data_IF_565638423125
#
_entry.id   IF_565638423125
#
_cell.length_a   1.000
_cell.length_b   1.000
_cell.length_c   1.000
_cell.angle_alpha   90.00
_cell.angle_beta   90.00
_cell.angle_gamma   90.00
#
_symmetry.space_group_name_H-M   'P 1'
#
loop_
_entity.id
_entity.type
_entity.pdbx_description
1 polymer ?
#
# COMPACT_ATOMS: atom_id res chain seq x y z
N UNK A 1 24.66 -4.33 5.04
CA UNK A 1 24.08 -3.10 4.89
C UNK A 1 23.84 -1.93 5.85
N UNK A 2 23.14 -1.04 5.60
CA UNK A 2 23.32 -0.05 5.84
C UNK A 2 21.74 0.66 7.13
N UNK A 3 21.89 0.93 7.82
CA UNK A 3 20.67 1.12 8.99
C UNK A 3 19.52 1.84 7.72
N UNK A 4 19.65 2.95 6.92
CA UNK A 4 18.50 3.08 6.31
C UNK A 4 17.74 2.17 5.36
N UNK A 5 19.20 1.55 4.79
CA UNK A 5 18.42 0.10 3.68
C UNK A 5 17.31 -0.78 4.55
N UNK A 6 17.98 -1.23 5.49
CA UNK A 6 17.37 -2.11 6.45
C UNK A 6 15.45 -1.73 6.90
N UNK A 7 16.06 -0.25 7.17
CA UNK A 7 14.08 0.68 7.38
C UNK A 7 13.61 0.56 5.98
N UNK A 8 14.26 0.92 5.44
CA UNK A 8 13.01 0.89 3.80
C UNK A 8 12.57 -0.74 3.74
N UNK A 9 13.97 -1.43 3.43
CA UNK A 9 13.26 -2.91 3.31
C UNK A 9 12.14 -3.16 4.25
N UNK A 10 12.65 -2.93 5.64
CA UNK A 10 11.23 -3.10 6.20
C UNK A 10 9.95 -2.31 6.26
N UNK A 11 10.03 -1.15 5.68
CA UNK A 11 9.02 -0.09 5.38
C UNK A 11 7.67 -0.96 3.98
N UNK A 12 9.00 -1.54 3.24
CA UNK A 12 8.34 -1.90 1.89
C UNK A 12 7.66 -3.16 2.28
N UNK A 13 7.82 -4.27 3.61
CA UNK A 13 7.02 -4.98 3.84
C UNK A 13 5.75 -4.95 4.71
N UNK A 14 5.51 -3.68 5.42
CA UNK A 14 4.67 -2.97 6.03
C UNK A 14 3.48 -2.56 5.33
N UNK A 15 4.12 -2.01 4.31
CA UNK A 15 3.57 -1.05 3.28
C UNK A 15 2.52 -2.55 2.41
N UNK A 16 3.13 -3.12 2.44
CA UNK A 16 2.89 -4.31 1.81
C UNK A 16 1.86 -5.23 2.04
N UNK A 17 1.46 -5.24 3.72
CA UNK A 17 0.57 -5.69 4.12
C UNK A 17 -0.26 -4.75 4.19
N UNK A 18 0.02 -3.37 4.48
CA UNK A 18 -0.98 -2.54 4.55
C UNK A 18 -2.29 -2.68 3.25
N UNK A 19 -1.47 -2.68 2.26
CA UNK A 19 -1.64 -2.82 1.05
C UNK A 19 -2.93 -4.02 0.67
N UNK A 20 -2.43 -5.16 1.08
CA UNK A 20 -3.22 -6.64 1.30
C UNK A 20 -4.53 -6.35 2.48
N UNK A 21 -3.99 -5.75 3.31
CA UNK A 21 -5.56 -5.70 3.66
C UNK A 21 -6.40 -4.91 3.36
N UNK A 22 -6.07 -3.96 2.95
CA UNK A 22 -6.99 -2.84 2.13
C UNK A 22 -7.79 -3.08 1.36
N UNK A 23 -6.89 -4.36 0.15
CA UNK A 23 -7.37 -4.74 -1.03
C UNK A 23 -8.36 -5.94 -0.56
N UNK A 24 -8.18 -6.40 0.33
CA UNK A 24 -9.30 -7.70 0.91
C UNK A 24 -10.69 -6.71 1.20
N UNK A 25 -10.56 -5.51 1.97
CA UNK A 25 -11.44 -4.63 2.12
C UNK A 25 -12.18 -4.38 1.07
N UNK A 26 -11.34 -3.89 0.45
CA UNK A 26 -11.97 -3.48 -1.20
C UNK A 26 -12.87 -4.29 -1.78
N UNK A 27 -12.44 -5.92 -1.43
CA UNK A 27 -13.22 -7.54 -2.84
C UNK A 27 -14.27 -7.75 -1.24
N UNK A 28 -14.53 -7.17 -0.46
CA UNK A 28 -15.78 -7.26 0.72
C UNK A 28 -16.79 -6.70 0.19
N UNK A 29 -18.38 -7.18 1.06
CA UNK A 29 -19.50 -6.97 0.62
C UNK A 29 -19.32 -5.32 1.43
N UNK A 30 -18.68 -5.26 2.78
CA UNK A 30 -18.44 -4.11 3.33
C UNK A 30 -18.09 -2.61 2.58
N UNK A 31 -17.41 -3.04 1.51
CA UNK A 31 -17.26 -2.12 0.40
C UNK A 31 -17.97 -1.21 -0.04
N UNK A 32 -19.32 -2.70 -0.27
CA UNK A 32 -20.08 -2.27 -1.28
C UNK A 32 -21.39 -1.29 -0.75
N UNK A 33 -21.51 -0.92 1.06
CA UNK A 33 -21.83 -0.69 1.72
C UNK A 33 -21.89 1.14 2.00
N UNK A 34 -20.56 1.47 1.06
CA UNK A 34 -19.95 2.80 1.73
C UNK A 34 -20.69 3.42 0.73
N UNK A 35 -20.76 4.45 1.00
CA UNK A 35 -21.19 5.43 -0.10
C UNK A 35 -20.16 6.33 -0.95
N UNK A 36 -20.28 6.61 -1.91
CA UNK A 36 -19.89 6.76 -3.64
C UNK A 36 -18.43 7.89 -2.81
N UNK A 37 -18.76 8.66 -2.04
CA UNK A 37 -17.17 9.42 -1.47
C UNK A 37 -16.17 8.29 -1.11
N UNK A 38 -16.49 7.60 -0.11
CA UNK A 38 -15.90 7.10 0.58
C UNK A 38 -15.31 5.62 -0.23
N UNK A 39 -15.97 5.35 -1.22
CA UNK A 39 -15.74 4.42 -1.98
C UNK A 39 -14.83 5.18 -2.84
N UNK A 40 -14.69 6.10 -3.64
CA UNK A 40 -13.47 6.93 -3.93
C UNK A 40 -12.36 7.31 -3.65
N UNK A 41 -12.41 7.59 -2.37
CA UNK A 41 -11.34 7.42 -1.42
C UNK A 41 -10.29 6.59 -1.33
N UNK A 42 -11.47 5.23 -1.15
CA UNK A 42 -10.57 4.23 -0.65
C UNK A 42 -9.88 3.91 -2.06
N UNK A 43 -10.34 3.71 -2.93
CA UNK A 43 -9.71 3.08 -4.11
C UNK A 43 -8.73 4.38 -4.67
N UNK A 44 -8.55 5.38 -4.21
CA UNK A 44 -6.74 6.70 -4.88
C UNK A 44 -6.22 6.05 -3.53
N UNK A 45 -6.70 6.19 -2.53
CA UNK A 45 -5.72 5.31 -1.09
C UNK A 45 -4.79 4.18 -1.84
N UNK A 46 -6.00 3.40 -2.53
CA UNK A 46 -5.00 2.04 -2.58
C UNK A 46 -4.07 2.34 -3.82
N UNK A 47 -4.43 3.36 -4.63
CA UNK A 47 -3.69 3.75 -6.13
C UNK A 47 -2.16 4.01 -5.46
N UNK A 48 -2.23 5.20 -4.46
CA UNK A 48 -1.23 5.90 -3.89
C UNK A 48 -0.69 5.23 -3.15
N UNK A 49 -0.93 3.87 -2.38
CA UNK A 49 0.13 2.97 -1.48
C UNK A 49 1.10 2.69 -2.57
N UNK A 50 0.50 1.31 -3.80
CA UNK A 50 0.68 0.91 -4.88
C UNK A 50 1.82 1.74 -5.37
N UNK A 51 1.54 2.96 -5.66
CA UNK A 51 2.96 3.95 -6.04
C UNK A 51 4.28 3.80 -5.07
N UNK A 52 3.47 3.93 -3.88
CA UNK A 52 4.72 4.27 -3.14
C UNK A 52 5.62 3.15 -3.03
N UNK A 53 4.55 1.81 -3.09
CA UNK A 53 5.11 0.30 -3.23
C UNK A 53 6.18 0.51 -3.87
N UNK A 54 5.97 0.88 -4.94
CA UNK A 54 6.96 0.50 -6.78
C UNK A 54 7.90 1.24 -5.72
N UNK A 55 7.66 2.58 -5.66
CA UNK A 55 9.34 3.42 -5.33
C UNK A 55 9.80 2.80 -4.35
N UNK A 56 9.85 2.27 -3.48
CA UNK A 56 10.45 1.53 -2.27
C UNK A 56 11.09 0.30 -3.17
N UNK A 57 10.73 -0.26 -3.91
CA UNK A 57 10.86 -1.06 -4.87
C UNK A 57 12.37 -1.08 -5.53
N UNK A 58 12.10 -0.07 -6.00
CA UNK A 58 12.90 0.61 -6.96
C UNK A 58 13.81 1.02 -6.49
N UNK A 59 13.85 1.89 -5.06
CA UNK A 59 15.37 2.37 -4.19
C UNK A 59 15.95 1.38 -3.74
N UNK A 60 15.04 -0.32 -3.07
CA UNK A 60 15.84 -1.26 -2.72
C UNK A 60 17.03 -1.83 -3.84
N UNK A 61 16.12 -1.96 -5.28
CA UNK A 61 16.75 -2.60 -6.52
C UNK A 61 18.36 -1.66 -6.47
N UNK A 62 18.51 -0.62 -5.87
CA UNK A 62 19.67 0.14 -6.00
C UNK A 62 20.41 0.25 -5.19
N UNK A 63 20.22 -0.70 -3.85
CA UNK A 63 21.32 -1.01 -2.63
C UNK A 63 22.11 -1.81 -3.33
#
# INVERSE_FOLDING_TARGET
MEDYQIRVINESYELKEKIEKLDIFYRSNKFDSLDDINQNLLIRQLEYMQGYLEILIERIELF
#
